data_IF_024355749865
#
_entry.id   IF_024355749865
#
_cell.length_a   1.000
_cell.length_b   1.000
_cell.length_c   1.000
_cell.angle_alpha   90.00
_cell.angle_beta   90.00
_cell.angle_gamma   90.00
#
_symmetry.space_group_name_H-M   'P 1'
#
loop_
_entity.id
_entity.type
_entity.pdbx_description
1 polymer ?
#
# COMPACT_ATOMS: atom_id res chain seq x y z
N UNK A 1 37.49 -6.45 53.84
CA UNK A 1 36.55 -6.13 53.49
C UNK A 1 35.15 -6.68 53.56
N UNK A 2 34.56 -5.95 54.57
CA UNK A 2 33.02 -6.77 55.50
C UNK A 2 31.90 -6.92 54.31
N UNK A 3 31.35 -7.55 54.29
CA UNK A 3 29.93 -8.14 53.83
C UNK A 3 29.69 -6.65 52.63
N UNK A 4 28.93 -6.08 54.11
CA UNK A 4 28.49 -4.45 53.82
C UNK A 4 29.69 -3.94 52.52
N UNK A 5 30.79 -3.90 53.00
CA UNK A 5 31.96 -3.16 51.39
C UNK A 5 31.60 -3.42 50.20
N UNK A 6 31.37 -5.31 50.33
CA UNK A 6 31.76 -5.76 49.19
C UNK A 6 30.34 -5.29 48.36
N UNK A 7 29.07 -5.73 49.45
CA UNK A 7 27.62 -4.34 48.66
C UNK A 7 27.64 -3.37 48.21
N UNK A 8 28.48 -2.28 48.82
CA UNK A 8 28.48 -1.20 47.93
C UNK A 8 29.10 -1.25 47.18
N UNK A 9 30.48 -1.50 46.88
CA UNK A 9 30.85 -1.91 45.80
C UNK A 9 30.36 -2.52 44.51
N UNK A 10 29.91 -3.21 45.05
CA UNK A 10 29.08 -3.82 43.42
C UNK A 10 27.44 -2.90 42.78
N UNK A 11 26.38 -2.78 44.49
CA UNK A 11 25.74 -1.63 43.91
C UNK A 11 26.52 -0.34 43.37
N UNK A 12 27.84 0.23 43.51
CA UNK A 12 28.33 1.20 43.07
C UNK A 12 28.75 1.01 41.28
N UNK A 13 29.24 -0.33 41.27
CA UNK A 13 29.44 -0.67 39.96
C UNK A 13 28.73 -0.67 38.83
N UNK A 14 27.35 -1.46 39.15
CA UNK A 14 25.83 -1.78 38.55
C UNK A 14 25.37 0.06 38.22
N UNK A 15 25.33 0.57 39.70
CA UNK A 15 24.89 1.85 39.41
C UNK A 15 25.40 2.82 38.24
N UNK A 16 26.93 2.57 38.05
CA UNK A 16 28.21 3.74 37.05
C UNK A 16 27.77 2.91 35.78
N UNK A 17 27.45 1.34 35.60
CA UNK A 17 27.30 0.50 34.69
C UNK A 17 25.88 1.11 33.74
N UNK A 18 24.25 1.23 34.84
CA UNK A 18 23.06 1.61 34.40
C UNK A 18 23.13 3.12 33.88
N UNK A 19 24.29 3.98 34.40
CA UNK A 19 24.01 5.50 34.28
C UNK A 19 24.77 5.78 32.89
N UNK A 20 26.17 4.36 32.39
CA UNK A 20 27.03 4.51 30.79
C UNK A 20 25.31 4.29 29.98
N UNK A 21 24.73 2.85 31.00
CA UNK A 21 23.89 2.93 29.54
C UNK A 21 22.32 3.75 29.48
N UNK A 22 22.06 4.27 30.86
CA UNK A 22 20.67 5.11 30.69
C UNK A 22 21.15 6.38 29.20
N UNK A 23 22.83 7.02 29.56
CA UNK A 23 22.97 8.46 28.21
C UNK A 23 22.80 7.56 27.08
N UNK A 24 23.46 6.52 27.12
CA UNK A 24 23.19 5.51 25.54
C UNK A 24 21.39 5.51 24.88
N UNK A 25 20.77 5.14 25.83
CA UNK A 25 19.46 4.77 26.13
C UNK A 25 18.44 6.37 26.23
N UNK A 26 18.91 7.36 26.92
CA UNK A 26 18.49 8.99 26.62
C UNK A 26 18.31 9.66 25.35
N UNK A 27 20.02 9.38 24.63
CA UNK A 27 20.00 9.95 23.11
C UNK A 27 19.10 10.15 22.19
N UNK A 28 18.89 8.86 22.29
CA UNK A 28 17.35 8.62 21.28
C UNK A 28 15.51 8.54 22.17
N UNK A 29 15.09 9.39 21.62
CA UNK A 29 13.53 9.18 22.21
C UNK A 29 13.43 7.70 22.06
N UNK A 30 12.50 7.00 23.30
CA UNK A 30 12.35 5.91 22.83
C UNK A 30 10.73 5.96 22.03
N UNK A 31 10.78 6.52 21.36
CA UNK A 31 9.35 5.60 19.91
C UNK A 31 9.80 4.16 20.30
N UNK A 32 8.74 3.91 20.57
CA UNK A 32 7.84 2.50 19.91
C UNK A 32 7.89 2.48 18.74
N UNK A 33 8.76 2.94 17.94
CA UNK A 33 8.96 3.26 16.48
C UNK A 33 9.10 1.25 16.01
N UNK A 34 7.92 0.70 15.19
CA UNK A 34 8.37 -0.48 15.15
C UNK A 34 9.26 -0.13 14.48
N UNK A 35 10.07 -1.35 14.79
CA UNK A 35 11.20 -2.18 13.42
C UNK A 35 11.29 -1.92 12.41
N UNK A 36 12.14 -0.78 11.85
CA UNK A 36 12.73 -0.35 10.37
C UNK A 36 12.34 -1.52 9.21
N UNK A 37 12.73 -2.88 9.76
CA UNK A 37 12.41 -4.03 8.84
C UNK A 37 11.34 -4.86 9.07
N UNK A 38 10.11 -4.11 9.66
CA UNK A 38 8.91 -4.59 9.31
C UNK A 38 8.03 -3.60 9.28
N UNK A 39 8.90 -2.53 8.48
CA UNK A 39 7.96 -1.56 7.97
C UNK A 39 7.97 -1.56 6.16
N UNK A 40 7.31 -1.96 5.59
CA UNK A 40 7.65 -2.66 3.77
C UNK A 40 7.69 -1.13 3.43
N UNK A 41 7.57 -0.04 3.76
CA UNK A 41 8.28 1.16 3.03
C UNK A 41 9.67 1.39 3.13
N UNK A 42 9.99 0.70 4.15
CA UNK A 42 11.99 1.23 4.11
C UNK A 42 12.24 -0.49 3.83
N UNK A 43 11.68 -1.78 4.01
CA UNK A 43 12.26 -2.45 3.22
C UNK A 43 11.52 -2.92 2.23
N UNK A 44 12.22 -3.13 1.37
CA UNK A 44 11.48 -2.94 -0.34
C UNK A 44 12.07 -4.60 -0.74
N UNK A 45 12.84 -5.42 -0.04
CA UNK A 45 13.30 -6.90 -0.74
C UNK A 45 12.93 -7.90 0.64
N UNK A 46 12.79 -8.75 -0.01
CA UNK A 46 13.30 -10.21 1.04
C UNK A 46 14.56 -10.59 1.31
N UNK A 47 15.50 -9.88 0.26
CA UNK A 47 16.80 -10.05 1.18
C UNK A 47 16.75 -9.19 2.18
N UNK A 48 16.93 -7.79 1.95
CA UNK A 48 16.82 -6.76 2.89
C UNK A 48 15.94 -6.77 4.18
N UNK A 49 14.72 -7.57 4.40
CA UNK A 49 14.23 -7.70 5.08
C UNK A 49 15.26 -8.90 6.10
N UNK A 50 15.61 -9.98 5.24
CA UNK A 50 16.84 -10.67 6.58
C UNK A 50 18.09 -10.04 6.65
N UNK A 51 17.87 -9.25 6.26
CA UNK A 51 19.45 -8.65 6.01
C UNK A 51 19.21 -7.79 7.73
N UNK A 52 17.99 -7.07 7.87
CA UNK A 52 18.19 -6.37 9.08
C UNK A 52 17.37 -7.13 10.06
N UNK A 53 16.50 -8.05 9.92
CA UNK A 53 16.14 -8.79 10.70
C UNK A 53 17.15 -9.76 12.13
N UNK A 54 18.27 -9.97 10.96
CA UNK A 54 19.51 -10.85 11.51
C UNK A 54 20.33 -9.95 12.16
N UNK A 55 20.61 -8.26 11.53
CA UNK A 55 21.30 -7.12 12.57
C UNK A 55 20.34 -6.93 13.54
N UNK A 56 19.10 -6.86 13.56
CA UNK A 56 18.01 -6.50 14.89
C UNK A 56 18.25 -7.60 15.81
N UNK A 57 18.40 -8.93 15.64
CA UNK A 57 18.53 -10.16 16.36
C UNK A 57 20.17 -10.03 16.92
N UNK A 58 20.65 -9.98 16.05
CA UNK A 58 22.03 -9.27 16.92
C UNK A 58 22.15 -8.53 18.38
N UNK A 59 21.54 -7.13 17.85
CA UNK A 59 21.45 -6.21 19.03
C UNK A 59 20.61 -6.69 19.76
N UNK A 60 19.37 -7.28 19.92
CA UNK A 60 18.86 -8.09 21.17
C UNK A 60 19.52 -8.86 21.65
N UNK A 61 19.98 -9.83 21.61
CA UNK A 61 20.78 -10.69 22.04
C UNK A 61 22.13 -10.08 22.42
N UNK A 62 22.62 -9.45 21.95
CA UNK A 62 24.01 -8.71 22.61
C UNK A 62 23.54 -7.86 24.08
N UNK A 63 22.38 -7.52 23.85
CA UNK A 63 21.49 -6.18 25.04
C UNK A 63 21.25 -7.69 26.00
N UNK A 64 20.50 -8.60 25.75
CA UNK A 64 19.97 -9.79 26.07
C UNK A 64 21.72 -10.54 27.49
N UNK A 65 22.67 -10.64 26.49
CA UNK A 65 23.88 -11.59 27.18
C UNK A 65 24.52 -10.16 28.23
N UNK A 66 24.85 -8.89 28.19
CA UNK A 66 24.85 -7.86 28.77
C UNK A 66 23.93 -8.03 30.01
N UNK A 67 23.05 -8.19 30.10
CA UNK A 67 22.03 -7.68 31.18
C UNK A 67 22.24 -9.18 32.18
N UNK A 68 22.72 -10.85 31.49
CA UNK A 68 22.58 -11.71 32.30
C UNK A 68 23.91 -11.90 32.33
N UNK A 69 25.07 -11.48 32.28
CA UNK A 69 26.68 -11.59 32.48
C UNK A 69 26.63 -10.63 34.11
N UNK A 70 26.18 -9.22 33.69
CA UNK A 70 25.84 -8.76 35.26
C UNK A 70 24.95 -9.64 36.03
N UNK A 71 23.93 -10.27 35.55
CA UNK A 71 23.15 -10.93 36.93
C UNK A 71 24.10 -12.05 37.47
N UNK A 72 24.68 -12.95 36.44
CA UNK A 72 25.87 -13.83 37.11
C UNK A 72 26.72 -13.17 37.50
N UNK A 73 27.48 -12.58 37.51
CA UNK A 73 27.91 -11.79 38.22
C UNK A 73 28.26 -11.18 39.21
N UNK A 74 26.58 -10.66 39.60
CA UNK A 74 26.36 -10.22 40.64
C UNK A 74 25.98 -11.65 41.58
N UNK A 75 25.19 -12.33 41.24
CA UNK A 75 25.05 -13.81 41.26
C UNK A 75 26.42 -14.51 42.12
N UNK A 76 27.36 -14.34 41.46
CA UNK A 76 28.67 -15.15 41.64
C UNK A 76 29.33 -14.46 43.06
N UNK A 77 29.43 -12.89 43.23
CA UNK A 77 29.75 -12.11 44.30
C UNK A 77 29.10 -12.21 45.31
N UNK A 78 28.36 -12.13 45.67
CA UNK A 78 27.19 -12.26 46.45
C UNK A 78 27.45 -13.72 47.27
N UNK A 79 27.61 -14.14 46.75
CA UNK A 79 27.41 -16.16 47.76
C UNK A 79 29.15 -16.72 47.99
N UNK A 80 29.64 -16.11 48.64
CA UNK A 80 30.97 -16.15 48.70
C UNK A 80 30.44 -17.54 49.67
N UNK A 81 31.52 -18.77 49.18
CA UNK A 81 31.76 -20.50 49.82
C UNK A 81 30.61 -21.02 49.38
N UNK A 82 29.59 -20.65 48.77
CA UNK A 82 28.40 -21.77 48.41
C UNK A 82 28.64 -22.00 46.66
N UNK A 83 29.58 -23.21 46.99
CA UNK A 83 30.21 -23.75 45.44
C UNK A 83 28.81 -23.95 44.64
N UNK A 84 28.05 -24.87 45.00
CA UNK A 84 26.91 -24.55 44.17
C UNK A 84 26.20 -23.20 43.19
N UNK A 85 25.74 -22.15 43.97
CA UNK A 85 25.24 -20.73 43.71
C UNK A 85 26.64 -20.43 42.79
N UNK A 86 27.48 -20.19 43.19
CA UNK A 86 28.88 -20.12 42.03
C UNK A 86 28.89 -20.53 40.57
N UNK A 87 28.29 -21.87 40.70
CA UNK A 87 28.35 -22.89 39.52
C UNK A 87 27.55 -22.41 38.63
N UNK A 88 26.48 -22.43 39.06
CA UNK A 88 24.51 -21.58 38.55
C UNK A 88 25.66 -20.08 37.58
N UNK A 89 25.91 -19.60 38.82
CA UNK A 89 26.33 -18.40 38.48
C UNK A 89 26.99 -18.18 37.01
N UNK A 90 28.21 -18.96 37.25
CA UNK A 90 28.96 -19.56 35.95
C UNK A 90 28.57 -19.70 34.99
N UNK A 91 27.83 -20.68 34.83
CA UNK A 91 27.14 -21.60 34.44
C UNK A 91 25.91 -20.31 33.21
N UNK A 92 25.36 -19.30 33.91
CA UNK A 92 24.54 -18.62 33.14
C UNK A 92 25.20 -17.81 32.50
N UNK A 93 26.41 -17.22 32.80
CA UNK A 93 27.50 -15.83 32.04
C UNK A 93 28.30 -16.74 30.67
N UNK A 94 28.68 -18.32 30.89
CA UNK A 94 28.65 -19.03 30.18
C UNK A 94 27.78 -19.12 28.92
N UNK A 95 26.50 -19.52 29.54
CA UNK A 95 25.39 -19.56 28.58
C UNK A 95 24.98 -18.31 27.62
N UNK A 96 24.91 -17.15 28.21
CA UNK A 96 25.09 -16.10 27.44
C UNK A 96 26.13 -15.69 26.40
N UNK A 97 26.66 -16.10 26.74
CA UNK A 97 28.31 -16.12 26.19
C UNK A 97 28.23 -16.89 24.97
N UNK A 98 27.75 -18.13 25.05
CA UNK A 98 27.45 -19.00 23.93
C UNK A 98 26.16 -18.44 23.39
N UNK A 99 25.39 -18.03 23.59
CA UNK A 99 24.60 -17.26 22.96
C UNK A 99 24.87 -16.14 21.57
N UNK A 100 25.99 -15.49 22.51
CA UNK A 100 26.52 -14.57 21.21
C UNK A 100 27.39 -15.44 20.52
N UNK A 101 28.51 -15.89 20.71
CA UNK A 101 29.02 -17.16 19.94
C UNK A 101 28.05 -18.27 19.10
N UNK A 102 27.10 -18.35 19.38
CA UNK A 102 26.64 -19.38 17.85
C UNK A 102 26.05 -18.52 17.46
N UNK A 103 25.17 -17.06 17.52
CA UNK A 103 25.04 -16.58 16.62
C UNK A 103 25.68 -15.58 15.60
N UNK A 104 26.75 -15.18 16.05
CA UNK A 104 27.88 -15.02 15.26
C UNK A 104 28.54 -15.87 14.44
N UNK A 105 28.46 -17.09 15.24
CA UNK A 105 29.59 -18.28 14.90
C UNK A 105 28.36 -18.40 13.83
N UNK A 106 27.17 -18.84 13.73
CA UNK A 106 26.35 -19.01 12.61
C UNK A 106 26.81 -18.17 10.88
N UNK A 107 26.91 -16.77 10.89
CA UNK A 107 27.48 -15.78 10.14
C UNK A 107 29.26 -16.38 9.46
N UNK A 108 29.81 -16.12 10.57
CA UNK A 108 30.83 -16.76 9.97
C UNK A 108 31.53 -18.08 9.74
N UNK A 109 30.78 -19.29 10.36
CA UNK A 109 30.62 -20.66 9.10
C UNK A 109 29.72 -20.68 7.42
N UNK A 110 28.92 -19.43 7.24
CA UNK A 110 28.01 -19.31 6.26
C UNK A 110 28.93 -18.33 5.53
N UNK A 111 29.83 -17.53 5.90
CA UNK A 111 30.88 -16.41 5.35
C UNK A 111 31.83 -17.03 4.63
N UNK A 112 32.25 -18.38 5.53
CA UNK A 112 33.94 -19.20 5.35
C UNK A 112 33.41 -20.37 4.56
N UNK A 113 32.18 -20.90 4.63
CA UNK A 113 31.98 -21.90 3.38
C UNK A 113 31.57 -21.16 1.73
N UNK A 114 30.96 -20.37 2.20
CA UNK A 114 30.65 -19.39 0.98
C UNK A 114 30.24 -18.11 1.39
N UNK A 115 31.09 -17.05 1.19
CA UNK A 115 30.77 -15.38 0.87
C UNK A 115 29.37 -15.44 0.12
N UNK A 116 28.95 -15.73 -1.02
CA UNK A 116 27.48 -15.55 -1.41
C UNK A 116 26.66 -16.18 -0.31
N UNK A 117 26.22 -16.69 0.58
CA UNK A 117 25.48 -17.31 1.02
C UNK A 117 24.98 -16.02 2.37
N UNK A 118 26.01 -15.19 2.71
CA UNK A 118 25.57 -14.00 3.36
C UNK A 118 25.36 -12.42 2.51
N UNK A 119 26.12 -12.50 1.28
CA UNK A 119 25.62 -11.55 0.61
C UNK A 119 24.28 -12.09 -0.06
N UNK A 120 23.29 -11.54 0.66
CA UNK A 120 22.02 -11.62 0.18
C UNK A 120 21.40 -11.43 -0.49
N UNK A 121 21.03 -12.53 -1.65
CA UNK A 121 20.68 -11.44 -3.62
C UNK A 121 19.44 -11.63 -3.34
N UNK A 122 18.05 -10.34 -4.35
CA UNK A 122 16.86 -10.82 -4.22
C UNK A 122 16.89 -12.26 -5.23
N UNK A 123 15.70 -12.69 -5.17
CA UNK A 123 15.41 -13.89 -5.98
C UNK A 123 15.16 -13.48 -7.05
N UNK A 124 15.61 -14.13 -8.47
CA UNK A 124 15.76 -13.32 -9.75
C UNK A 124 14.51 -13.82 -10.08
N UNK A 125 13.41 -12.49 -9.73
CA UNK A 125 11.93 -12.99 -10.74
C UNK A 125 12.55 -12.29 -11.51
N UNK A 126 12.43 -13.38 -12.91
CA UNK A 126 12.59 -12.44 -14.00
C UNK A 126 10.80 -12.27 -14.10
N UNK A 127 10.85 -11.27 -14.31
CA UNK A 127 9.90 -10.37 -14.63
C UNK A 127 9.38 -11.27 -16.45
N UNK A 128 8.41 -11.91 -16.01
CA UNK A 128 7.91 -12.60 -17.08
C UNK A 128 7.14 -11.19 -17.45
N UNK A 129 7.11 -10.80 -18.79
CA UNK A 129 7.05 -9.75 -19.33
C UNK A 129 5.71 -9.89 -19.48
N UNK A 130 4.76 -9.62 -18.24
CA UNK A 130 3.78 -8.46 -18.42
C UNK A 130 3.85 -7.23 -19.53
N UNK A 131 3.30 -7.62 -20.55
CA UNK A 131 3.26 -6.37 -21.68
C UNK A 131 3.45 -5.06 -20.68
N UNK A 132 3.84 -4.04 -20.01
CA UNK A 132 3.58 -3.20 -19.72
C UNK A 132 4.52 -2.47 -20.67
N UNK A 133 3.33 -2.24 -21.57
CA UNK A 133 3.35 -0.84 -22.67
C UNK A 133 3.85 0.20 -21.55
N UNK A 134 4.73 0.89 -21.31
CA UNK A 134 5.95 1.83 -20.91
C UNK A 134 4.56 3.44 -21.44
N UNK A 135 3.91 3.65 -20.70
CA UNK A 135 3.62 5.39 -20.59
C UNK A 135 3.85 5.95 -21.88
N UNK A 136 2.68 6.26 -22.57
CA UNK A 136 2.73 7.84 -23.36
C UNK A 136 2.41 7.58 -24.91
N UNK A 137 1.98 6.52 -25.63
CA UNK A 137 1.33 6.38 -26.35
C UNK A 137 0.95 5.17 -26.91
N UNK A 138 -0.17 4.55 -26.33
CA UNK A 138 -1.07 3.22 -26.29
C UNK A 138 -0.55 2.54 -28.25
N UNK A 139 0.31 1.80 -28.57
CA UNK A 139 -0.03 1.16 -29.74
C UNK A 139 -1.47 0.81 -29.87
N UNK A 140 -1.74 1.22 -31.02
CA UNK A 140 -2.69 0.60 -31.30
C UNK A 140 -3.05 -0.58 -31.00
N UNK A 141 -4.66 -1.01 -30.62
CA UNK A 141 -4.70 -2.44 -30.13
C UNK A 141 -4.61 -3.25 -31.26
N UNK A 142 -4.21 -4.46 -31.13
CA UNK A 142 -4.45 -5.83 -31.88
C UNK A 142 -5.53 -5.73 -32.22
N UNK A 143 -5.26 -6.12 -33.17
CA UNK A 143 -6.82 -6.56 -34.20
C UNK A 143 -8.17 -7.49 -33.66
N UNK A 144 -7.14 -8.33 -32.54
CA UNK A 144 -7.99 -8.93 -31.39
C UNK A 144 -8.76 -8.01 -30.30
N UNK A 145 -7.57 -7.13 -29.84
CA UNK A 145 -8.21 -6.68 -28.49
C UNK A 145 -8.87 -5.15 -29.24
N UNK A 146 -8.90 -4.87 -30.16
CA UNK A 146 -9.97 -3.64 -30.64
C UNK A 146 -11.41 -4.65 -30.48
N UNK A 147 -11.67 -6.16 -31.47
CA UNK A 147 -12.92 -6.49 -31.15
C UNK A 147 -13.32 -6.74 -30.22
N UNK A 148 -12.63 -7.16 -29.59
CA UNK A 148 -12.95 -7.57 -28.24
C UNK A 148 -13.45 -6.20 -27.25
N UNK A 149 -12.85 -5.32 -27.30
CA UNK A 149 -13.34 -3.58 -26.91
C UNK A 149 -14.69 -3.39 -27.29
N UNK A 150 -14.72 -3.61 -28.45
CA UNK A 150 -16.45 -3.68 -28.89
C UNK A 150 -17.22 -4.38 -28.75
N UNK A 151 -16.61 -5.55 -28.70
CA UNK A 151 -17.99 -6.77 -27.91
C UNK A 151 -18.54 -6.22 -26.81
N UNK A 152 -17.78 -5.70 -25.70
CA UNK A 152 -17.93 -5.42 -23.96
C UNK A 152 -17.93 -4.28 -24.19
N UNK A 153 -18.07 -3.51 -24.66
CA UNK A 153 -18.72 -2.23 -25.11
C UNK A 153 -20.10 -2.22 -25.32
N UNK A 154 -20.21 -3.44 -26.33
CA UNK A 154 -21.78 -3.49 -26.70
C UNK A 154 -22.43 -4.22 -25.70
N UNK A 155 -21.72 -5.03 -24.92
CA UNK A 155 -22.55 -5.51 -24.53
C UNK A 155 -22.87 -5.16 -22.66
N UNK A 156 -21.77 -3.96 -22.50
CA UNK A 156 -22.42 -3.37 -21.48
C UNK A 156 -23.50 -2.23 -21.77
N UNK A 157 -23.25 -1.94 -22.77
CA UNK A 157 -24.50 -0.92 -23.44
C UNK A 157 -26.37 -1.62 -23.55
N UNK A 158 -25.92 -3.35 -23.59
CA UNK A 158 -27.17 -4.27 -24.00
C UNK A 158 -27.52 -4.09 -22.61
N UNK A 159 -26.63 -4.53 -21.90
CA UNK A 159 -27.35 -4.89 -19.93
C UNK A 159 -27.09 -3.57 -19.42
N UNK A 160 -26.96 -2.48 -19.88
CA UNK A 160 -27.41 -1.27 -19.02
C UNK A 160 -29.14 -1.13 -18.12
N UNK A 161 -28.95 -0.90 -17.24
CA UNK A 161 -29.86 -0.59 -16.45
C UNK A 161 -30.26 -1.50 -15.24
N UNK A 162 -29.47 -3.30 -15.31
CA UNK A 162 -29.49 -4.00 -14.34
C UNK A 162 -28.42 -3.26 -13.26
N UNK A 163 -27.07 -3.39 -13.29
CA UNK A 163 -26.08 -3.37 -12.17
C UNK A 163 -25.76 -1.78 -12.41
N UNK A 164 -25.31 -1.22 -13.89
CA UNK A 164 -24.99 -0.05 -13.56
C UNK A 164 -25.60 0.36 -15.22
N UNK A 165 -25.80 1.74 -15.26
CA UNK A 165 -26.55 2.94 -16.02
C UNK A 165 -25.51 3.50 -16.42
N UNK A 166 -25.13 4.39 -17.69
CA UNK A 166 -24.55 4.96 -17.85
C UNK A 166 -25.16 6.55 -18.24
N UNK A 167 -24.48 7.74 -17.49
CA UNK A 167 -24.86 9.15 -18.20
C UNK A 167 -24.50 9.78 -19.25
N UNK A 168 -26.18 10.30 -19.43
CA UNK A 168 -26.15 11.36 -20.82
C UNK A 168 -26.09 12.92 -20.55
N UNK A 169 -25.12 12.65 -19.42
CA UNK A 169 -25.10 14.48 -18.88
C UNK A 169 -23.47 14.27 -18.62
N UNK A 170 -23.08 15.51 -19.58
CA UNK A 170 -21.22 15.58 -19.53
C UNK A 170 -21.12 17.02 -18.57
N UNK A 171 -20.15 16.86 -17.48
CA UNK A 171 -19.30 17.86 -16.50
C UNK A 171 -18.76 18.75 -17.79
N UNK A 172 -17.71 18.02 -18.64
CA UNK A 172 -17.20 19.14 -19.34
C UNK A 172 -17.21 19.29 -20.62
N UNK A 173 -17.68 20.04 -21.40
CA UNK A 173 -17.70 20.29 -23.36
C UNK A 173 -18.70 20.17 -23.49
N UNK A 174 -20.50 19.73 -22.60
CA UNK A 174 -21.26 19.51 -23.02
C UNK A 174 -21.46 18.16 -23.97
N UNK A 175 -20.49 17.21 -24.12
CA UNK A 175 -20.63 16.70 -25.46
C UNK A 175 -20.26 15.35 -25.03
N UNK A 176 -19.48 15.00 -23.91
CA UNK A 176 -18.50 13.83 -23.38
C UNK A 176 -19.17 13.26 -22.67
N UNK A 177 -19.82 12.55 -22.19
CA UNK A 177 -20.52 11.90 -21.73
C UNK A 177 -20.24 10.40 -21.44
N UNK A 178 -20.80 9.38 -20.70
CA UNK A 178 -20.43 8.43 -20.50
C UNK A 178 -21.14 6.81 -21.53
N UNK A 179 -22.11 7.57 -21.45
CA UNK A 179 -22.75 6.51 -22.33
C UNK A 179 -22.57 6.62 -23.70
N UNK A 180 -22.37 7.79 -24.33
CA UNK A 180 -21.54 8.84 -26.07
C UNK A 180 -20.17 7.49 -25.70
N UNK A 181 -19.51 7.85 -25.06
CA UNK A 181 -18.00 7.14 -25.02
C UNK A 181 -18.32 5.68 -25.19
N UNK A 182 -18.90 5.01 -24.64
CA UNK A 182 -19.62 3.46 -24.76
C UNK A 182 -20.31 3.16 -26.38
N UNK A 183 -20.95 4.06 -26.57
CA UNK A 183 -21.90 4.40 -28.14
C UNK A 183 -20.23 4.20 -29.06
N UNK A 184 -19.82 5.34 -28.96
CA UNK A 184 -18.76 5.38 -30.25
C UNK A 184 -17.88 4.10 -30.16
N UNK A 185 -17.07 3.34 -28.78
CA UNK A 185 -16.36 2.79 -28.84
C UNK A 185 -17.08 1.07 -29.32
N UNK A 186 -18.34 0.90 -29.22
CA UNK A 186 -18.99 -0.14 -29.33
C UNK A 186 -19.36 -0.07 -31.32
N UNK A 187 -19.52 1.18 -32.02
CA UNK A 187 -19.42 1.31 -32.64
C UNK A 187 -17.81 1.28 -33.96
N UNK A 188 -16.73 1.26 -33.12
CA UNK A 188 -15.67 0.91 -33.13
C UNK A 188 -15.06 2.23 -33.91
N UNK A 189 -15.41 3.40 -33.32
CA UNK A 189 -15.32 5.12 -33.08
C UNK A 189 -13.78 5.24 -31.83
N UNK A 190 -13.43 5.87 -32.30
CA UNK A 190 -13.13 6.72 -30.72
C UNK A 190 -13.79 7.39 -30.12
N UNK A 191 -13.90 7.32 -29.10
CA UNK A 191 -14.95 8.44 -28.02
C UNK A 191 -14.28 9.45 -27.93
N UNK A 192 -15.11 10.58 -27.76
CA UNK A 192 -15.05 11.96 -26.79
C UNK A 192 -13.76 11.51 -25.58
N UNK A 193 -12.77 12.88 -25.77
CA UNK A 193 -12.06 12.55 -24.68
C UNK A 193 -11.49 13.97 -23.96
N UNK A 194 -12.00 14.44 -23.02
CA UNK A 194 -11.37 15.79 -22.71
C UNK A 194 -10.04 16.00 -21.82
N UNK A 195 -9.96 17.49 -21.79
CA UNK A 195 -8.55 17.48 -20.97
C UNK A 195 -9.20 18.38 -19.94
N UNK A 196 -7.89 19.00 -19.05
CA UNK A 196 -7.95 19.81 -18.09
C UNK A 196 -8.55 20.46 -18.30
N UNK A 197 -8.77 21.50 -19.35
CA UNK A 197 -9.33 23.20 -20.20
C UNK A 197 -10.79 22.13 -20.54
N UNK A 198 -11.42 21.47 -19.80
CA UNK A 198 -12.25 20.69 -20.64
C UNK A 198 -12.69 20.75 -22.08
N UNK A 199 -11.55 21.02 -22.86
CA UNK A 199 -11.67 20.67 -24.62
C UNK A 199 -11.61 19.23 -24.61
N UNK A 200 -12.96 18.42 -25.01
CA UNK A 200 -12.58 17.33 -25.56
C UNK A 200 -12.60 17.35 -27.04
N UNK A 201 -12.03 16.16 -27.84
CA UNK A 201 -12.05 15.93 -28.86
C UNK A 201 -11.71 14.12 -28.92
N UNK A 202 -12.17 13.63 -30.07
CA UNK A 202 -12.09 12.79 -30.55
C UNK A 202 -10.61 11.48 -30.42
N UNK A 203 -10.48 10.71 -29.56
CA UNK A 203 -9.09 10.33 -29.52
C UNK A 203 -7.94 10.97 -28.40
N UNK A 204 -9.06 12.17 -28.17
CA UNK A 204 -7.89 13.00 -27.17
C UNK A 204 -7.05 14.20 -28.01
N UNK A 205 -6.23 14.12 -27.40
CA UNK A 205 -5.31 15.46 -28.08
C UNK A 205 -4.44 14.11 -29.27
N UNK A 206 -4.13 13.31 -28.70
CA UNK A 206 -3.34 11.98 -29.46
C UNK A 206 -4.17 11.80 -30.75
N UNK A 207 -5.30 11.88 -30.85
CA UNK A 207 -6.10 11.38 -31.47
C UNK A 207 -6.25 9.79 -31.49
N UNK A 208 -5.56 9.31 -30.57
CA UNK A 208 -5.72 7.59 -30.57
C UNK A 208 -6.17 6.92 -28.87
N UNK A 209 -6.36 7.73 -28.20
CA UNK A 209 -7.06 7.37 -27.00
C UNK A 209 -8.59 6.93 -26.94
N UNK A 210 -9.01 5.27 -26.88
CA UNK A 210 -10.02 4.84 -26.22
C UNK A 210 -10.51 4.14 -24.63
N UNK A 211 -11.43 3.92 -24.26
CA UNK A 211 -11.52 3.09 -23.30
C UNK A 211 -11.18 1.62 -23.10
N UNK A 212 -9.85 1.69 -22.19
CA UNK A 212 -9.10 0.55 -21.83
C UNK A 212 -10.11 -0.74 -21.57
N UNK A 213 -9.94 -1.67 -22.00
CA UNK A 213 -10.46 -2.78 -22.10
C UNK A 213 -10.87 -3.86 -21.34
N UNK A 214 -9.47 -3.72 -20.15
CA UNK A 214 -9.48 -4.50 -18.88
C UNK A 214 -10.66 -3.91 -17.99
N UNK A 215 -10.81 -2.01 -18.11
CA UNK A 215 -11.97 -1.75 -17.42
C UNK A 215 -12.41 -2.54 -18.19
N UNK A 216 -13.26 -2.53 -19.30
CA UNK A 216 -14.63 -2.59 -19.37
C UNK A 216 -15.19 -4.34 -19.24
N UNK A 217 -14.07 -5.32 -19.05
CA UNK A 217 -14.40 -6.27 -18.81
C UNK A 217 -14.18 -6.48 -17.22
N UNK A 218 -13.78 -5.52 -16.30
CA UNK A 218 -13.71 -5.64 -14.84
C UNK A 218 -15.67 -5.16 -15.07
N UNK A 219 -16.00 -4.07 -15.52
CA UNK A 219 -17.26 -3.96 -15.30
C UNK A 219 -18.36 -4.67 -15.63
N UNK A 220 -18.15 -5.69 -16.70
CA UNK A 220 -18.59 -6.65 -17.63
C UNK A 220 -18.73 -7.75 -16.05
N UNK A 221 -17.36 -8.36 -15.95
CA UNK A 221 -17.68 -9.31 -14.79
C UNK A 221 -18.44 -8.52 -13.51
N UNK A 222 -18.42 -7.43 -13.05
CA UNK A 222 -19.21 -7.16 -11.72
C UNK A 222 -20.57 -7.35 -12.09
N UNK A 223 -20.86 -6.96 -13.44
CA UNK A 223 -22.61 -7.36 -13.53
C UNK A 223 -23.06 -8.51 -14.03
N UNK A 224 -22.02 -9.30 -14.40
CA UNK A 224 -22.48 -10.69 -14.36
C UNK A 224 -22.15 -11.26 -12.95
N UNK A 225 -21.14 -11.26 -11.92
CA UNK A 225 -21.01 -12.42 -11.28
C UNK A 225 -21.11 -11.32 -8.97
N UNK A 226 -21.18 -10.75 -9.31
CA UNK A 226 -20.90 -9.36 -7.74
C UNK A 226 -22.76 -8.74 -7.86
N UNK A 227 -23.28 -9.25 -6.76
CA UNK A 227 -23.88 -8.18 -5.66
C UNK A 227 -23.70 -6.72 -5.58
N UNK A 228 -23.59 -5.44 -6.54
CA UNK A 228 -23.15 -4.54 -6.23
C UNK A 228 -24.76 -3.84 -6.44
N UNK A 229 -24.75 -2.64 -5.84
CA UNK A 229 -26.24 -2.05 -5.52
C UNK A 229 -26.07 -1.38 -7.11
N UNK A 230 -27.36 -0.69 -7.60
CA UNK A 230 -27.33 -0.29 -8.85
C UNK A 230 -26.63 1.39 -8.68
N UNK A 231 -25.58 1.68 -9.84
CA UNK A 231 -24.89 2.57 -10.00
C UNK A 231 -25.41 3.20 -11.00
N UNK A 232 -24.66 4.32 -11.40
CA UNK A 232 -24.84 5.42 -12.53
C UNK A 232 -23.10 5.43 -12.64
N UNK A 233 -22.61 5.34 -13.88
CA UNK A 233 -21.17 5.62 -14.06
C UNK A 233 -21.48 6.97 -15.17
N UNK A 234 -20.67 7.94 -14.56
CA UNK A 234 -21.36 9.28 -14.77
C UNK A 234 -20.25 9.97 -15.88
N UNK A 235 -18.93 9.18 -16.06
CA UNK A 235 -17.48 9.49 -16.87
C UNK A 235 -17.06 8.55 -16.90
N UNK A 236 -16.30 8.40 -18.19
CA UNK A 236 -15.13 7.81 -18.38
C UNK A 236 -14.00 8.67 -18.94
N UNK A 237 -14.19 9.10 -19.71
CA UNK A 237 -13.12 10.21 -20.41
C UNK A 237 -13.57 11.66 -20.49
N UNK A 238 -14.73 12.20 -19.61
CA UNK A 238 -15.25 13.49 -19.57
C UNK A 238 -15.17 14.11 -18.72
N UNK A 239 -15.36 15.18 -17.70
CA UNK A 239 -14.99 15.82 -16.32
C UNK A 239 -13.86 16.44 -16.50
N UNK A 240 -13.85 17.24 -15.55
CA UNK A 240 -12.86 18.23 -15.19
C UNK A 240 -12.41 17.73 -14.12
N UNK A 241 -10.74 16.89 -14.38
CA UNK A 241 -9.86 16.46 -13.82
C UNK A 241 -8.67 17.60 -13.72
N UNK A 242 -7.60 16.78 -13.16
CA UNK A 242 -6.36 17.36 -13.13
C UNK A 242 -5.53 16.94 -14.17
N UNK A 243 -4.20 17.48 -15.04
CA UNK A 243 -3.25 17.21 -16.33
C UNK A 243 -2.72 15.90 -16.41
N UNK A 244 -2.97 15.16 -14.76
CA UNK A 244 -2.19 13.65 -14.86
C UNK A 244 -2.91 12.57 -15.02
N UNK A 245 -4.52 12.69 -14.43
CA UNK A 245 -5.84 12.38 -15.39
C UNK A 245 -5.62 11.39 -16.22
N UNK A 246 -6.15 10.04 -15.32
CA UNK A 246 -6.14 8.47 -16.13
C UNK A 246 -7.55 8.66 -16.70
N UNK A 247 -8.23 9.52 -16.28
CA UNK A 247 -9.49 9.90 -17.66
C UNK A 247 -9.47 10.42 -18.76
N UNK A 248 -8.38 11.29 -18.64
CA UNK A 248 -7.61 11.53 -20.35
C UNK A 248 -6.63 11.06 -21.24
N UNK A 249 -6.94 9.15 -20.34
CA UNK A 249 -6.33 8.64 -20.92
C UNK A 249 -7.00 7.04 -21.47
N UNK A 250 -8.27 7.51 -20.92
CA UNK A 250 -9.67 6.23 -21.12
C UNK A 250 -9.09 4.90 -19.84
N UNK A 251 -8.53 5.24 -18.51
CA UNK A 251 -8.42 4.54 -18.03
C UNK A 251 -9.23 4.61 -16.64
N UNK A 252 -10.29 5.08 -16.69
CA UNK A 252 -10.58 5.73 -15.26
C UNK A 252 -12.68 5.53 -15.63
N UNK A 253 -13.40 5.59 -14.51
CA UNK A 253 -14.00 5.48 -14.74
C UNK A 253 -15.46 6.72 -13.57
N UNK A 254 -15.94 7.37 -13.26
CA UNK A 254 -16.46 7.82 -12.50
C UNK A 254 -17.94 7.24 -12.02
N UNK A 255 -18.48 7.04 -11.13
CA UNK A 255 -19.80 6.00 -10.35
C UNK A 255 -20.72 6.72 -9.51
N UNK A 256 -21.50 6.69 -9.49
CA UNK A 256 -22.82 7.48 -8.37
C UNK A 256 -23.51 6.34 -8.24
N UNK A 257 -23.49 5.46 -6.89
CA UNK A 257 -24.84 4.75 -6.61
C UNK A 257 -26.08 5.36 -6.74
N UNK A 258 -27.11 4.92 -7.35
CA UNK A 258 -28.40 5.41 -7.25
C UNK A 258 -29.22 6.32 -5.99
N UNK A 259 -28.86 5.69 -4.98
CA UNK A 259 -29.17 5.81 -3.61
C UNK A 259 -27.47 6.35 -3.05
N UNK A 260 -27.47 7.38 -2.62
CA UNK A 260 -25.84 7.86 -1.86
C UNK A 260 -26.29 7.34 -0.11
N UNK A 261 -26.80 6.08 -0.32
CA UNK A 261 -26.26 5.49 1.58
C UNK A 261 -24.99 5.10 1.55
N UNK A 262 -24.47 5.12 2.96
CA UNK A 262 -22.66 4.94 2.84
C UNK A 262 -22.98 3.75 2.34
N UNK A 263 -23.51 2.89 3.10
CA UNK A 263 -23.85 0.81 2.89
C UNK A 263 -23.59 0.73 1.32
N UNK A 264 -24.52 1.37 0.76
CA UNK A 264 -24.13 0.96 -0.90
C UNK A 264 -23.03 1.29 -1.73
N UNK A 265 -21.95 2.53 -1.25
CA UNK A 265 -20.25 2.79 -1.52
C UNK A 265 -19.76 2.19 -1.02
N UNK A 266 -20.03 1.35 0.39
CA UNK A 266 -19.66 0.08 0.61
C UNK A 266 -19.32 -1.16 -0.05
N UNK A 267 -20.67 -1.48 -0.29
CA UNK A 267 -20.69 -2.91 -1.60
C UNK A 267 -20.07 -2.65 -2.90
N UNK A 268 -20.81 -1.33 -3.52
CA UNK A 268 -19.76 -1.23 -4.89
C UNK A 268 -18.27 -1.32 -4.96
N UNK A 269 -17.43 -0.65 -3.55
CA UNK A 269 -16.17 -0.27 -3.66
C UNK A 269 -15.71 -1.97 -3.20
N UNK A 270 -16.40 -2.60 -2.41
CA UNK A 270 -15.97 -3.96 -2.05
C UNK A 270 -15.85 -4.98 -3.01
N UNK A 271 -16.56 -4.45 -4.06
CA UNK A 271 -17.14 -5.30 -5.29
C UNK A 271 -16.26 -5.02 -6.30
N UNK A 272 -15.70 -4.24 -6.55
CA UNK A 272 -14.42 -3.79 -7.35
C UNK A 272 -12.96 -4.03 -6.94
N UNK A 273 -12.71 -4.23 -5.59
CA UNK A 273 -11.81 -4.28 -5.21
C UNK A 273 -11.67 -6.08 -4.18
N UNK A 274 -13.12 -6.95 -5.15
CA UNK A 274 -12.67 -8.09 -4.78
C UNK A 274 -11.93 -8.74 -5.71
N UNK A 275 -10.57 -9.16 -4.55
CA UNK A 275 -9.32 -10.19 -5.90
C UNK A 275 -9.95 -11.54 -6.29
N UNK A 276 -11.12 -11.51 -5.65
CA UNK A 276 -11.48 -13.15 -7.19
C UNK A 276 -12.17 -12.90 -8.64
N UNK A 277 -12.70 -10.77 -8.42
CA UNK A 277 -13.15 -10.61 -9.41
C UNK A 277 -12.82 -10.29 -11.04
N UNK A 278 -12.01 -11.61 -11.08
CA UNK A 278 -10.88 -11.08 -12.63
C UNK A 278 -10.17 -9.49 -12.39
N UNK A 279 -10.38 -9.09 -13.51
CA UNK A 279 -9.84 -7.91 -14.02
C UNK A 279 -9.97 -6.49 -12.77
N UNK A 280 -11.16 -6.78 -12.53
CA UNK A 280 -12.11 -5.49 -11.85
C UNK A 280 -11.39 -5.19 -10.73
N UNK A 281 -10.48 -6.23 -10.25
CA UNK A 281 -9.81 -6.33 -8.76
C UNK A 281 -8.61 -5.30 -8.90
N UNK A 282 -8.39 -4.78 -9.97
CA UNK A 282 -7.36 -3.54 -10.46
C UNK A 282 -8.13 -1.87 -10.16
N UNK A 283 -9.41 -2.46 -9.66
CA UNK A 283 -9.74 -0.86 -9.73
C UNK A 283 -9.46 -0.23 -8.21
N UNK A 284 -8.65 1.28 -8.34
CA UNK A 284 -8.63 1.86 -7.64
C UNK A 284 -9.05 3.10 -7.24
N UNK A 285 -9.43 3.69 -6.28
CA UNK A 285 -9.99 5.02 -6.13
C UNK A 285 -9.07 6.73 -5.99
N UNK A 286 -9.85 7.25 -6.46
CA UNK A 286 -9.21 9.28 -6.14
C UNK A 286 -10.09 10.22 -5.25
N UNK A 287 -10.04 10.87 -4.55
CA UNK A 287 -10.87 11.66 -3.91
C UNK A 287 -10.62 12.68 -4.24
N UNK A 288 -11.14 13.90 -4.25
CA UNK A 288 -11.17 15.67 -4.58
C UNK A 288 -11.19 16.07 -2.98
N UNK A 289 -10.63 17.14 -2.82
CA UNK A 289 -10.94 18.35 -2.02
C UNK A 289 -12.45 18.77 -0.99
N UNK A 290 -12.66 18.29 -0.07
CA UNK A 290 -13.93 18.67 0.11
C UNK A 290 -14.00 20.17 1.04
N UNK A 291 -15.22 20.69 1.06
CA UNK A 291 -15.54 21.82 1.41
C UNK A 291 -17.30 21.44 2.49
N UNK A 292 -16.90 21.84 3.52
CA UNK A 292 -18.62 21.43 4.15
C UNK A 292 -19.32 22.73 3.67
N UNK A 293 -20.67 22.42 4.10
CA UNK A 293 -21.33 23.31 3.40
C UNK A 293 -21.78 24.78 4.14
N UNK A 294 -20.72 24.55 5.62
CA UNK A 294 -20.14 26.15 6.23
C UNK A 294 -19.16 26.64 5.42
N UNK A 295 -18.50 26.56 4.76
CA UNK A 295 -17.46 27.07 3.70
C UNK A 295 -15.97 26.95 4.50
N UNK A 296 -15.80 26.00 5.76
CA UNK A 296 -14.64 25.35 6.00
C UNK A 296 -13.98 24.33 4.82
N UNK A 297 -13.21 24.78 4.38
CA UNK A 297 -12.41 23.76 3.56
C UNK A 297 -11.28 23.14 4.55
N UNK A 298 -11.56 21.98 4.86
CA UNK A 298 -9.89 21.05 5.03
C UNK A 298 -9.08 20.95 4.28
N UNK A 299 -8.52 21.37 3.05
CA UNK A 299 -7.24 21.03 2.74
C UNK A 299 -6.95 20.18 3.03
N UNK A 300 -7.09 18.95 2.59
CA UNK A 300 -6.54 17.73 2.84
C UNK A 300 -5.47 17.85 1.46
N UNK A 301 -4.07 17.99 2.01
CA UNK A 301 -3.33 18.06 0.57
C UNK A 301 -2.32 17.17 0.20
N UNK A 302 -2.84 15.48 0.39
CA UNK A 302 -2.23 14.34 0.40
C UNK A 302 -3.45 13.91 -1.26
N UNK A 303 -2.36 13.72 -1.96
CA UNK A 303 -2.31 12.96 -3.17
C UNK A 303 -3.60 13.03 -4.11
N UNK A 304 -3.50 13.90 -4.72
CA UNK A 304 -4.04 14.21 -6.31
C UNK A 304 -2.94 13.43 -6.66
N UNK A 305 -3.17 12.58 -7.89
CA UNK A 305 -2.31 12.30 -8.76
C UNK A 305 -0.76 11.76 -8.97
N UNK A 306 -0.58 10.39 -9.88
CA UNK A 306 0.80 10.30 -10.20
C UNK A 306 1.74 10.01 -9.20
N UNK A 307 2.24 9.41 -8.61
CA UNK A 307 3.61 8.80 -8.47
C UNK A 307 4.22 8.31 -10.27
N UNK A 308 4.84 9.05 -11.06
CA UNK A 308 5.23 8.01 -12.33
C UNK A 308 6.47 7.33 -11.88
N UNK A 309 6.42 6.88 -10.59
CA UNK A 309 7.52 6.04 -10.16
C UNK A 309 7.07 4.50 -9.75
N UNK A 310 6.09 4.36 -9.64
CA UNK A 310 5.31 3.23 -9.55
C UNK A 310 5.35 2.58 -8.43
N UNK A 311 5.75 3.75 -7.03
CA UNK A 311 6.05 3.08 -5.66
C UNK A 311 4.13 3.24 -5.30
N UNK A 312 4.58 1.73 -4.30
CA UNK A 312 3.60 1.72 -3.56
C UNK A 312 2.43 2.78 -3.06
N UNK A 313 1.19 2.33 -2.90
CA UNK A 313 -0.01 3.09 -2.43
C UNK A 313 0.23 3.32 -0.90
N UNK A 314 0.73 4.89 -0.52
CA UNK A 314 0.91 4.85 1.14
C UNK A 314 -0.14 4.30 2.08
N UNK A 315 0.30 3.63 2.81
CA UNK A 315 -0.79 3.16 4.09
C UNK A 315 -1.58 4.37 4.56
N UNK A 316 -1.80 5.59 4.18
CA UNK A 316 -2.36 6.49 4.65
C UNK A 316 -3.95 6.62 3.56
N UNK A 317 -3.84 6.17 2.51
CA UNK A 317 -4.65 6.08 1.24
C UNK A 317 -5.43 4.63 1.54
N UNK A 318 -4.66 3.98 1.69
CA UNK A 318 -5.49 2.64 2.56
C UNK A 318 -6.61 3.13 3.28
N UNK A 319 -6.15 3.93 4.79
CA UNK A 319 -6.44 5.05 5.66
C UNK A 319 -7.94 5.80 5.07
N UNK A 320 -7.32 6.57 4.22
CA UNK A 320 -8.43 7.21 3.83
C UNK A 320 -9.87 6.93 3.38
N UNK A 321 -9.58 5.79 2.24
CA UNK A 321 -10.74 4.81 1.70
C UNK A 321 -11.38 4.35 3.36
N UNK A 322 -11.06 3.78 4.25
CA UNK A 322 -10.82 3.06 4.85
C UNK A 322 -11.92 3.96 6.19
N UNK A 323 -11.44 4.88 5.90
CA UNK A 323 -11.47 5.97 7.37
C UNK A 323 -13.29 6.40 7.08
N UNK A 324 -13.38 6.44 5.52
CA UNK A 324 -14.90 6.94 5.34
C UNK A 324 -15.76 6.45 5.54
N UNK A 325 -15.56 4.58 5.35
CA UNK A 325 -16.19 3.46 5.58
C UNK A 325 -16.65 3.26 7.15
N UNK A 326 -15.89 3.98 8.42
CA UNK A 326 -15.89 3.16 9.69
C UNK A 326 -17.01 4.64 10.32
N UNK A 327 -17.43 5.76 9.64
CA UNK A 327 -18.03 6.77 10.46
C UNK A 327 -18.94 7.00 9.27
N UNK A 328 -19.85 6.27 8.74
CA UNK A 328 -21.18 6.89 7.71
C UNK A 328 -22.13 7.77 8.29
N UNK A 329 -21.78 8.21 9.62
CA UNK A 329 -22.91 9.31 9.92
C UNK A 329 -22.44 10.59 9.46
N UNK A 330 -20.98 11.16 8.42
CA UNK A 330 -21.10 11.66 8.44
C UNK A 330 -21.30 12.34 6.87
N UNK A 331 -21.60 11.61 6.12
CA UNK A 331 -21.68 11.32 4.99
C UNK A 331 -23.05 11.85 4.28
N UNK A 332 -24.03 12.09 4.88
CA UNK A 332 -25.68 12.32 4.96
C UNK A 332 -25.63 13.98 4.04
N UNK A 333 -25.51 13.84 2.58
CA UNK A 333 -25.81 15.23 2.10
C UNK A 333 -24.41 15.43 1.40
N UNK A 334 -22.97 14.31 1.30
CA UNK A 334 -21.78 14.94 1.13
C UNK A 334 -21.08 14.35 0.05
N UNK A 335 -21.76 13.10 -1.00
CA UNK A 335 -21.39 12.15 -1.53
C UNK A 335 -21.64 12.21 -3.09
N UNK A 336 -21.80 13.46 -3.76
CA UNK A 336 -22.04 13.37 -5.12
C UNK A 336 -20.45 13.66 -5.66
N UNK A 337 -19.21 13.56 -5.14
CA UNK A 337 -18.03 13.55 -6.57
C UNK A 337 -16.87 12.36 -5.84
N UNK A 338 -17.78 11.08 -5.56
CA UNK A 338 -16.65 10.36 -5.69
C UNK A 338 -16.07 9.47 -6.81
N UNK A 339 -15.03 9.40 -6.73
CA UNK A 339 -13.99 9.10 -8.29
C UNK A 339 -13.83 7.81 -8.45
N UNK A 340 -13.70 6.73 -9.21
CA UNK A 340 -12.95 5.25 -9.00
C UNK A 340 -12.51 5.56 -10.12
N UNK A 341 -11.07 5.47 -10.03
CA UNK A 341 -9.48 5.20 -11.05
C UNK A 341 -9.58 3.74 -10.81
N UNK A 342 -9.76 3.10 -12.00
CA UNK A 342 -9.26 1.73 -12.56
C UNK A 342 -7.76 1.41 -13.05
N UNK A 343 -7.19 1.54 -12.22
CA UNK A 343 -5.87 1.57 -12.79
C UNK A 343 -5.10 -0.09 -13.42
N UNK A 344 -4.71 -0.11 -15.18
CA UNK A 344 -4.51 -1.45 -14.98
C UNK A 344 -3.49 -1.06 -16.48
#
# INVERSE_FOLDING_TARGET
MNTLGKIIIILAVVLMGVSFFAEAVLAETFNLEYPDFVNPEITKTPAEFINKLYIYALGISGTLAVMMIVYGGVKYAINPGNTSAQGDATDIIKNAVFGVVLLAGAYLILETINPSLVILKNPGLEMVPVSTSTEGTTPPPTKEEATELIRVAKWLLDNEGGKFSFSVNATCGSISHAKGNLTDVSNGELPLVCSPDCVCKKGGTSGTVTLNLKMLKGLQFIVINSTVPKSVITSFTGGKHNTTSQHYQGNAADFSPVNTSPDQWDKLLTSLRNPNAGEASLAKCEARKWTDTNGNGQKDSRKSESNPNGDEYSTEFYNFCSDLFNNASYLTGKLDNIHIHANW
#
